data_IF_009194327927
#
_entry.id   IF_009194327927
#
_cell.length_a   1.000
_cell.length_b   1.000
_cell.length_c   1.000
_cell.angle_alpha   90.00
_cell.angle_beta   90.00
_cell.angle_gamma   90.00
#
_symmetry.space_group_name_H-M   'P 1'
#
loop_
_entity.id
_entity.type
_entity.pdbx_description
1 polymer ?
#
# COMPACT_ATOMS: atom_id res chain seq x y z
N UNK A 1 -18.44 26.45 32.12
CA UNK A 1 -18.20 25.99 31.16
C UNK A 1 -19.49 25.48 29.98
N UNK A 2 -19.92 26.50 29.10
CA UNK A 2 -20.38 25.45 28.60
C UNK A 2 -20.60 24.65 27.80
N UNK A 3 -21.48 23.40 27.68
CA UNK A 3 -21.21 22.13 26.72
C UNK A 3 -21.00 22.50 25.30
N UNK A 4 -20.16 22.16 24.45
CA UNK A 4 -20.17 22.70 23.11
C UNK A 4 -21.32 21.62 22.71
N UNK A 5 -22.62 22.70 21.98
CA UNK A 5 -23.54 22.23 21.26
C UNK A 5 -23.53 20.89 20.43
N UNK A 6 -24.01 20.20 20.26
CA UNK A 6 -24.13 18.97 19.36
C UNK A 6 -24.26 19.55 17.95
N UNK A 7 -23.20 19.08 17.18
CA UNK A 7 -22.82 19.56 15.26
C UNK A 7 -24.15 18.93 14.75
N UNK A 8 -24.75 19.55 14.12
CA UNK A 8 -25.58 19.16 13.08
C UNK A 8 -24.85 18.02 11.97
N UNK A 9 -26.04 17.01 11.71
CA UNK A 9 -25.06 16.14 10.22
C UNK A 9 -24.72 17.33 9.75
N UNK A 10 -25.47 18.10 9.04
CA UNK A 10 -25.18 19.31 7.56
C UNK A 10 -23.90 19.84 8.13
N UNK A 11 -23.57 20.11 9.42
CA UNK A 11 -22.24 20.96 9.96
C UNK A 11 -21.25 19.82 9.69
N UNK A 12 -21.47 19.02 10.07
CA UNK A 12 -20.32 18.13 10.66
C UNK A 12 -19.58 17.63 8.72
N UNK A 13 -20.74 17.56 8.20
CA UNK A 13 -20.28 16.95 6.34
C UNK A 13 -19.46 18.09 5.93
N UNK A 14 -20.29 19.33 5.88
CA UNK A 14 -19.15 20.59 5.65
C UNK A 14 -18.18 21.12 6.09
N UNK A 15 -17.72 20.38 7.85
CA UNK A 15 -16.60 20.42 8.25
C UNK A 15 -15.71 19.07 7.59
N UNK A 16 -16.01 18.32 7.88
CA UNK A 16 -15.27 16.80 7.41
C UNK A 16 -14.67 16.72 5.91
N UNK A 17 -15.41 17.85 4.59
CA UNK A 17 -15.06 18.42 3.17
C UNK A 17 -13.80 19.54 3.41
N UNK A 18 -14.12 20.34 3.93
CA UNK A 18 -13.14 21.19 4.71
C UNK A 18 -11.96 21.04 5.11
N UNK A 19 -11.71 20.21 5.94
CA UNK A 19 -10.95 19.43 6.43
C UNK A 19 -10.37 18.40 5.42
N UNK A 20 -10.88 17.59 4.69
CA UNK A 20 -10.24 16.52 3.68
C UNK A 20 -9.79 17.35 2.03
N UNK A 21 -10.52 18.68 1.97
CA UNK A 21 -9.47 19.20 1.00
C UNK A 21 -8.50 20.02 1.27
N UNK A 22 -7.91 20.69 2.46
CA UNK A 22 -6.84 21.00 3.15
C UNK A 22 -5.84 20.08 3.16
N UNK A 23 -5.82 18.56 3.91
CA UNK A 23 -5.03 17.66 3.86
C UNK A 23 -4.47 17.50 2.33
N UNK A 24 -3.38 17.08 2.43
CA UNK A 24 -2.63 16.20 1.24
C UNK A 24 -2.67 14.74 1.79
N UNK A 25 -4.23 14.36 0.96
CA UNK A 25 -4.36 12.31 1.01
C UNK A 25 -3.10 11.85 0.34
N UNK A 26 -2.72 11.28 1.04
CA UNK A 26 -2.04 10.37 0.21
C UNK A 26 -1.92 8.66 0.42
N UNK A 27 -2.18 7.71 -0.71
CA UNK A 27 -2.35 6.81 -0.46
C UNK A 27 -0.76 5.79 -1.11
N UNK A 28 -0.95 4.42 -0.31
CA UNK A 28 0.61 4.18 -0.26
C UNK A 28 0.56 2.95 -1.09
N UNK A 29 -0.56 2.77 -1.72
CA UNK A 29 -0.35 1.31 -2.54
C UNK A 29 -1.85 1.37 -3.61
N UNK A 30 -1.31 1.26 -4.95
CA UNK A 30 -2.59 1.18 -6.01
C UNK A 30 -2.18 0.15 -7.56
N UNK A 31 -2.25 -0.88 -7.62
CA UNK A 31 -2.45 -1.44 -8.74
C UNK A 31 -2.56 -1.37 -10.46
N UNK A 32 -3.34 0.35 -10.46
CA UNK A 32 -3.55 0.38 -11.83
C UNK A 32 -2.68 0.21 -12.92
N UNK A 33 -1.07 0.54 -12.60
CA UNK A 33 -0.48 0.21 -14.04
C UNK A 33 -0.17 -1.45 -14.63
N UNK A 34 -0.59 -2.64 -13.19
CA UNK A 34 -0.91 -3.66 -14.02
C UNK A 34 -2.20 -4.06 -14.30
N UNK A 35 -3.46 -3.06 -13.64
CA UNK A 35 -4.39 -3.44 -14.82
C UNK A 35 -4.60 -3.28 -15.93
N UNK A 36 -3.96 -1.51 -16.05
CA UNK A 36 -3.58 -1.35 -17.47
C UNK A 36 -2.64 -2.66 -18.74
N UNK A 37 -1.72 -2.90 -17.44
CA UNK A 37 -1.01 -4.23 -18.41
C UNK A 37 -1.72 -4.83 -18.92
N UNK A 38 -2.52 -5.68 -17.66
CA UNK A 38 -3.41 -6.89 -18.13
C UNK A 38 -4.28 -6.96 -18.81
N UNK A 39 -4.90 -6.15 -18.83
CA UNK A 39 -6.72 -5.75 -19.48
C UNK A 39 -5.97 -4.66 -20.97
N UNK A 40 -4.98 -4.08 -21.06
CA UNK A 40 -4.83 -3.46 -21.82
C UNK A 40 -3.81 -3.26 -23.15
N UNK A 41 -2.69 -4.05 -22.37
CA UNK A 41 -1.98 -4.95 -23.08
C UNK A 41 -0.86 -3.41 -22.99
N UNK A 42 -0.65 -2.92 -21.73
CA UNK A 42 0.40 -1.48 -21.78
C UNK A 42 -0.42 -0.22 -22.18
N UNK A 43 -0.87 0.01 -22.11
CA UNK A 43 -1.72 0.83 -23.80
C UNK A 43 -2.86 1.87 -22.71
N UNK A 44 -2.33 3.15 -22.74
CA UNK A 44 -3.74 3.99 -22.40
C UNK A 44 -4.41 4.71 -23.78
N UNK A 45 -3.94 4.33 -24.80
CA UNK A 45 -5.03 3.96 -26.19
C UNK A 45 -5.98 2.90 -25.82
N UNK A 46 -5.92 1.68 -25.22
CA UNK A 46 -6.84 1.16 -25.13
C UNK A 46 -7.67 1.23 -24.14
N UNK A 47 -7.34 2.05 -22.88
CA UNK A 47 -7.75 2.27 -21.54
C UNK A 47 -7.68 3.34 -21.27
N UNK A 48 -8.35 4.55 -21.81
CA UNK A 48 -8.14 6.17 -21.00
C UNK A 48 -8.68 6.09 -19.74
N UNK A 49 -7.75 6.58 -18.98
CA UNK A 49 -8.48 6.72 -17.75
C UNK A 49 -8.92 8.12 -16.94
N UNK A 50 -8.52 8.87 -18.29
CA UNK A 50 -9.20 10.31 -18.03
C UNK A 50 -10.36 10.35 -18.35
N UNK A 51 -11.27 9.14 -18.82
CA UNK A 51 -12.81 8.72 -18.50
C UNK A 51 -12.58 7.81 -17.29
N UNK A 52 -14.30 7.50 -17.24
CA UNK A 52 -14.31 6.67 -15.94
C UNK A 52 -14.37 5.05 -16.89
N UNK A 53 -13.85 4.45 -15.51
CA UNK A 53 -13.70 2.99 -16.54
C UNK A 53 -13.97 2.35 -15.52
N UNK A 54 -14.93 1.21 -15.94
CA UNK A 54 -15.93 0.03 -14.80
C UNK A 54 -15.13 -0.96 -14.63
N UNK A 55 -14.06 -1.33 -14.91
CA UNK A 55 -13.11 -2.46 -14.60
C UNK A 55 -12.48 -2.03 -13.73
N UNK A 56 -11.96 -0.88 -13.35
CA UNK A 56 -10.79 -0.69 -12.46
C UNK A 56 -11.83 0.43 -11.18
N UNK A 57 -10.65 0.26 -9.86
CA UNK A 57 -11.26 1.23 -9.11
C UNK A 57 -10.58 2.71 -9.29
N UNK A 58 -9.96 2.55 -10.05
CA UNK A 58 -9.24 4.00 -10.35
C UNK A 58 -9.52 4.41 -11.86
N UNK A 59 -9.62 5.80 -11.83
CA UNK A 59 -9.72 6.94 -12.93
C UNK A 59 -9.30 7.98 -12.63
N UNK A 60 -9.07 9.29 -13.69
CA UNK A 60 -8.90 10.45 -12.60
C UNK A 60 -10.08 11.19 -12.37
N UNK A 61 -11.05 10.99 -12.78
CA UNK A 61 -12.55 11.17 -13.04
C UNK A 61 -12.95 11.24 -10.72
N UNK A 62 -12.58 9.88 -10.82
CA UNK A 62 -12.82 9.40 -9.44
C UNK A 62 -11.27 9.61 -8.05
N UNK A 63 -9.94 10.20 -8.93
CA UNK A 63 -9.44 10.78 -8.01
C UNK A 63 -9.50 11.89 -7.82
N UNK A 64 -9.95 12.95 -8.30
CA UNK A 64 -10.44 14.29 -8.48
C UNK A 64 -11.60 14.39 -7.28
N UNK A 65 -12.26 13.44 -7.75
CA UNK A 65 -13.59 13.08 -6.46
C UNK A 65 -13.30 13.03 -4.88
N UNK A 66 -12.15 12.05 -5.16
CA UNK A 66 -11.52 11.63 -3.44
C UNK A 66 -10.39 12.22 -3.39
N UNK A 67 -10.20 13.31 -3.63
CA UNK A 67 -9.62 14.32 -3.18
C UNK A 67 -7.86 14.31 -2.89
N UNK A 68 -7.41 13.00 -3.94
CA UNK A 68 -6.23 12.48 -3.49
C UNK A 68 -4.99 13.59 -3.87
N UNK A 69 -4.12 13.69 -3.16
CA UNK A 69 -2.96 14.44 -3.65
C UNK A 69 -1.62 13.88 -3.64
N UNK A 70 -1.66 12.68 -3.43
CA UNK A 70 -0.33 11.97 -3.42
C UNK A 70 -0.95 10.29 -3.75
N UNK A 71 -0.10 9.69 -4.69
CA UNK A 71 -0.32 7.95 -4.77
C UNK A 71 0.91 7.74 -5.39
N UNK A 72 1.08 6.20 -4.70
CA UNK A 72 1.88 5.37 -4.97
C UNK A 72 1.86 4.47 -5.97
N UNK A 73 2.04 4.60 -7.20
CA UNK A 73 1.82 3.51 -8.19
C UNK A 73 2.92 2.31 -7.78
N UNK A 74 2.22 0.92 -7.91
CA UNK A 74 3.34 0.09 -7.75
C UNK A 74 3.51 -0.54 -8.97
N UNK A 75 4.50 -0.91 -8.89
CA UNK A 75 5.10 -2.25 -9.51
C UNK A 75 5.20 -3.22 -8.99
N UNK A 76 4.12 -3.85 -9.63
CA UNK A 76 3.99 -5.45 -9.02
C UNK A 76 4.33 -6.00 -10.32
N UNK A 77 4.91 -7.31 -9.91
CA UNK A 77 5.72 -8.25 -10.87
C UNK A 77 5.28 -9.95 -10.18
N UNK A 78 4.55 -10.74 -10.40
CA UNK A 78 4.30 -11.56 -10.61
C UNK A 78 5.18 -12.76 -9.53
N UNK A 79 5.08 -13.00 -8.55
CA UNK A 79 6.37 -13.96 -7.87
C UNK A 79 6.67 -15.05 -8.38
N UNK A 80 6.12 -15.49 -9.66
CA UNK A 80 6.65 -16.88 -10.12
C UNK A 80 7.76 -16.59 -11.29
N UNK A 81 7.99 -15.22 -11.32
CA UNK A 81 8.94 -14.65 -12.57
C UNK A 81 10.04 -15.12 -11.64
N UNK A 82 10.29 -14.73 -10.02
CA UNK A 82 11.60 -15.12 -9.81
C UNK A 82 12.34 -16.36 -10.11
N UNK A 83 11.44 -17.45 -10.25
CA UNK A 83 12.17 -18.97 -10.88
C UNK A 83 12.21 -18.92 -12.64
N UNK A 84 12.08 -18.09 -13.15
CA UNK A 84 12.41 -17.95 -14.73
C UNK A 84 13.07 -16.65 -14.88
N UNK A 85 13.88 -15.60 -13.94
CA UNK A 85 14.88 -15.09 -14.47
C UNK A 85 14.41 -13.74 -14.98
N UNK A 86 13.01 -13.43 -15.06
CA UNK A 86 12.60 -12.33 -15.60
C UNK A 86 11.61 -11.14 -15.09
N UNK A 87 12.02 -11.23 -13.52
CA UNK A 87 11.48 -10.45 -12.82
C UNK A 87 11.88 -8.87 -12.86
N UNK A 88 13.10 -8.47 -12.88
CA UNK A 88 13.80 -7.44 -13.52
C UNK A 88 13.05 -6.69 -14.86
N UNK A 89 13.24 -8.00 -15.86
CA UNK A 89 13.08 -7.18 -17.04
C UNK A 89 11.45 -6.74 -17.14
N UNK A 90 10.50 -7.43 -16.20
CA UNK A 90 9.33 -7.23 -15.97
C UNK A 90 9.19 -5.99 -14.95
N UNK A 91 9.39 -5.86 -14.12
CA UNK A 91 9.80 -4.24 -13.23
C UNK A 91 10.23 -3.12 -13.93
N UNK A 92 11.10 -3.52 -14.74
CA UNK A 92 11.73 -2.48 -15.91
C UNK A 92 10.65 -1.86 -16.94
N UNK A 93 9.54 -2.85 -17.15
CA UNK A 93 8.20 -2.34 -18.19
C UNK A 93 7.43 -1.64 -17.34
N UNK A 94 7.17 -1.95 -16.08
CA UNK A 94 6.43 -1.22 -15.30
C UNK A 94 6.56 -0.16 -15.36
N UNK A 95 8.24 0.46 -14.74
CA UNK A 95 8.28 1.55 -14.71
C UNK A 95 7.94 2.66 -15.86
N UNK A 96 8.47 2.14 -17.14
CA UNK A 96 7.74 2.65 -17.95
C UNK A 96 6.48 2.99 -18.21
N UNK A 97 5.86 2.33 -17.74
CA UNK A 97 4.80 2.25 -17.97
C UNK A 97 3.60 3.49 -17.11
N UNK A 98 4.79 3.14 -15.69
CA UNK A 98 4.00 4.13 -14.76
C UNK A 98 4.61 5.93 -15.54
N UNK A 99 6.12 5.74 -16.11
CA UNK A 99 6.19 7.33 -16.46
C UNK A 99 5.77 7.48 -17.76
N UNK A 100 5.12 6.57 -18.75
CA UNK A 100 4.17 7.05 -19.50
C UNK A 100 2.75 7.49 -19.24
N UNK A 101 1.99 6.91 -18.62
CA UNK A 101 1.15 7.32 -17.80
C UNK A 101 1.12 8.83 -16.87
N UNK A 102 2.22 8.92 -16.31
CA UNK A 102 2.21 10.60 -15.38
C UNK A 102 2.59 11.14 -16.83
N UNK A 103 3.50 11.06 -18.11
CA UNK A 103 4.02 12.35 -18.99
C UNK A 103 2.48 12.60 -20.03
N UNK A 104 1.60 10.95 -19.73
CA UNK A 104 0.11 11.34 -20.75
C UNK A 104 -0.30 12.37 -20.51
N UNK A 105 -0.85 11.99 -18.74
CA UNK A 105 -1.74 12.85 -17.92
C UNK A 105 -1.27 13.89 -17.05
N UNK A 106 -0.24 14.61 -17.91
CA UNK A 106 0.74 15.85 -16.77
C UNK A 106 -0.15 16.92 -16.77
N UNK A 107 -1.35 16.80 -17.04
CA UNK A 107 -2.52 17.73 -16.72
C UNK A 107 -2.63 18.06 -14.81
N UNK A 108 -2.73 16.40 -14.44
CA UNK A 108 -2.98 15.64 -13.41
C UNK A 108 -2.16 15.20 -12.47
N UNK A 109 -0.98 14.48 -13.10
CA UNK A 109 -0.10 13.99 -12.53
C UNK A 109 1.43 14.36 -12.38
N UNK A 110 2.13 14.20 -11.54
CA UNK A 110 3.78 14.84 -11.60
C UNK A 110 4.29 13.87 -10.91
N UNK A 111 5.42 13.38 -11.26
CA UNK A 111 6.37 12.09 -10.86
C UNK A 111 6.74 13.13 -9.18
N UNK A 112 6.89 12.76 -8.44
CA UNK A 112 7.66 12.91 -7.38
C UNK A 112 8.76 11.45 -6.74
N UNK A 113 9.46 12.24 -6.65
CA UNK A 113 10.96 11.72 -5.67
C UNK A 113 11.27 12.48 -4.68
N UNK A 114 10.72 13.17 -4.15
CA UNK A 114 11.10 13.58 -2.04
C UNK A 114 9.48 14.05 -1.58
N UNK A 115 9.98 14.21 -0.80
CA UNK A 115 8.93 14.68 0.02
C UNK A 115 8.42 15.98 -0.03
N UNK A 116 9.12 16.98 -0.68
CA UNK A 116 9.05 18.30 -0.62
C UNK A 116 8.56 18.25 -2.17
N UNK A 117 8.70 17.33 -3.03
CA UNK A 117 8.12 17.89 -4.37
C UNK A 117 6.85 17.37 -4.50
N UNK A 118 5.64 16.15 -3.03
CA UNK A 118 4.89 16.38 -3.04
C UNK A 118 4.42 17.02 -2.44
N UNK A 119 4.58 17.82 -2.08
CA UNK A 119 3.93 18.96 -1.13
C UNK A 119 3.91 20.49 -2.33
N UNK A 120 4.70 20.21 -2.79
CA UNK A 120 4.54 21.57 -4.25
C UNK A 120 3.79 20.91 -4.92
N UNK A 121 4.03 19.63 -5.28
CA UNK A 121 2.73 19.20 -6.77
C UNK A 121 1.49 19.40 -6.28
N UNK A 122 1.20 19.08 -4.65
CA UNK A 122 -0.18 19.14 -4.23
C UNK A 122 -0.53 20.98 -4.28
N UNK A 123 0.05 21.51 -4.42
CA UNK A 123 0.03 22.67 -4.33
C UNK A 123 -0.29 23.38 -5.42
N UNK A 124 0.39 23.00 -6.58
CA UNK A 124 0.35 23.11 -7.87
C UNK A 124 -1.61 22.48 -8.66
N UNK A 125 -2.27 22.12 -7.98
CA UNK A 125 -3.45 21.10 -8.19
C UNK A 125 -3.48 20.22 -8.75
N UNK A 126 -1.97 19.77 -8.77
CA UNK A 126 -1.95 17.99 -9.29
C UNK A 126 -1.85 17.10 -8.31
N UNK A 127 -1.73 15.19 -8.58
CA UNK A 127 -1.61 14.70 -7.51
C UNK A 127 0.12 14.23 -7.92
N UNK A 128 0.60 14.04 -7.22
CA UNK A 128 2.24 14.05 -6.64
C UNK A 128 2.03 12.19 -6.99
N UNK A 129 2.48 11.96 -8.16
CA UNK A 129 2.90 10.40 -8.35
C UNK A 129 4.50 9.68 -7.80
N UNK A 130 4.60 8.90 -7.23
CA UNK A 130 5.09 8.27 -6.51
C UNK A 130 5.53 6.77 -7.27
N UNK A 131 6.62 6.09 -6.81
CA UNK A 131 7.01 4.98 -7.52
C UNK A 131 7.07 3.92 -6.08
N UNK A 132 6.39 2.82 -5.76
CA UNK A 132 6.42 1.51 -4.96
C UNK A 132 6.84 0.65 -5.66
N UNK A 133 7.99 0.03 -4.95
CA UNK A 133 8.26 -1.95 -5.86
C UNK A 133 7.29 -2.78 -4.96
N UNK A 134 6.53 -3.72 -5.29
CA UNK A 134 5.93 -4.66 -4.44
C UNK A 134 6.86 -5.93 -5.02
N UNK A 135 7.97 -6.46 -4.02
CA UNK A 135 8.74 -7.43 -4.17
C UNK A 135 10.02 -7.64 -4.20
N UNK A 136 10.44 -7.98 -3.10
CA UNK A 136 12.22 -8.10 -3.71
C UNK A 136 12.72 -9.03 -4.76
N UNK A 137 12.11 -10.01 -4.76
CA UNK A 137 11.91 -10.83 -5.76
C UNK A 137 12.59 -10.17 -7.43
N UNK A 138 12.19 -9.07 -7.49
CA UNK A 138 12.37 -8.29 -8.48
C UNK A 138 14.16 -7.52 -8.85
N UNK A 139 14.60 -7.67 -7.56
CA UNK A 139 16.07 -6.83 -8.04
C UNK A 139 16.84 -8.30 -8.39
N UNK A 140 16.12 -9.23 -8.00
CA UNK A 140 17.04 -11.02 -8.63
C UNK A 140 18.52 -10.48 -8.30
N UNK A 141 18.53 -10.83 -6.44
CA UNK A 141 19.37 -10.30 -5.60
C UNK A 141 20.73 -9.71 -6.23
N UNK A 142 20.49 -8.55 -6.55
CA UNK A 142 21.39 -7.45 -7.37
C UNK A 142 21.28 -6.11 -6.54
N UNK A 143 22.06 -5.19 -5.33
CA UNK A 143 21.82 -4.40 -5.11
C UNK A 143 22.10 -3.22 -6.33
N UNK A 144 22.97 -3.56 -7.25
CA UNK A 144 22.95 -2.59 -8.39
C UNK A 144 21.28 -2.17 -9.00
N UNK A 145 20.26 -3.54 -9.36
CA UNK A 145 19.32 -3.59 -9.75
C UNK A 145 18.36 -2.57 -8.79
N UNK A 146 18.66 -2.46 -7.87
CA UNK A 146 18.17 -2.12 -6.43
C UNK A 146 18.34 -0.32 -6.67
N UNK A 147 19.43 -0.10 -6.84
CA UNK A 147 20.35 1.59 -6.99
C UNK A 147 19.41 1.44 -8.35
N UNK A 148 19.25 1.00 -9.09
CA UNK A 148 18.57 1.51 -10.40
C UNK A 148 17.15 1.95 -10.41
N UNK A 149 16.76 1.20 -9.39
CA UNK A 149 15.24 1.12 -9.57
C UNK A 149 14.86 2.57 -8.54
N UNK A 150 15.79 3.06 -7.70
CA UNK A 150 15.71 4.02 -6.73
C UNK A 150 15.77 4.98 -8.32
N UNK A 151 17.21 4.94 -9.00
CA UNK A 151 17.03 5.78 -9.99
C UNK A 151 16.06 6.02 -11.32
N UNK A 152 15.16 5.25 -11.26
CA UNK A 152 13.90 5.15 -11.81
C UNK A 152 12.81 5.92 -10.94
N UNK A 153 12.89 6.54 -10.15
CA UNK A 153 12.17 7.13 -9.15
C UNK A 153 11.17 6.18 -7.89
N UNK A 154 11.89 5.11 -8.10
CA UNK A 154 11.44 3.92 -6.27
C UNK A 154 11.72 4.50 -4.94
N UNK A 155 10.43 4.55 -4.30
CA UNK A 155 10.65 5.44 -3.07
C UNK A 155 10.23 4.46 -1.55
N UNK A 156 9.92 3.48 -2.01
CA UNK A 156 9.81 1.81 -1.62
C UNK A 156 10.01 0.96 -2.18
N UNK A 157 10.28 -0.26 -1.25
CA UNK A 157 10.62 -1.82 -1.73
C UNK A 157 10.11 -2.48 -0.81
N UNK A 158 8.64 -3.35 -1.13
CA UNK A 158 8.87 -4.29 -0.77
C UNK A 158 9.98 -5.56 -0.37
N UNK A 159 10.08 -6.04 0.53
CA UNK A 159 11.03 -7.22 0.86
C UNK A 159 10.53 -8.83 0.40
N UNK A 160 9.33 -9.14 0.06
CA UNK A 160 8.89 -9.80 -0.72
C UNK A 160 7.30 -9.82 -0.68
N UNK A 161 6.82 -10.69 -1.50
CA UNK A 161 5.32 -10.70 -2.04
C UNK A 161 4.70 -11.66 -1.45
N UNK A 162 4.09 -12.42 -1.87
CA UNK A 162 3.31 -14.00 -1.38
C UNK A 162 4.10 -14.66 -1.47
N UNK A 163 5.40 -14.95 -2.07
CA UNK A 163 6.22 -16.23 -1.87
C UNK A 163 7.61 -15.74 -0.91
N UNK A 164 7.72 -16.44 -0.10
CA UNK A 164 9.56 -16.70 0.03
C UNK A 164 10.11 -16.76 -0.51
N UNK A 165 11.49 -15.68 -0.65
CA UNK A 165 13.20 -15.63 -1.59
C UNK A 165 14.27 -15.93 -0.95
N UNK A 166 15.08 -16.17 -1.27
CA UNK A 166 16.22 -16.81 -0.57
C UNK A 166 16.95 -15.64 0.14
N UNK A 167 16.21 -14.42 0.59
CA UNK A 167 16.75 -13.38 1.75
C UNK A 167 15.68 -12.91 2.57
N UNK A 168 14.86 -13.07 2.67
CA UNK A 168 13.52 -12.59 3.06
C UNK A 168 12.57 -13.44 3.12
N UNK A 169 12.00 -13.93 3.91
CA UNK A 169 10.40 -14.55 4.48
C UNK A 169 9.16 -14.29 4.01
N UNK A 170 8.15 -14.42 3.53
CA UNK A 170 6.73 -14.32 3.60
C UNK A 170 6.04 -14.58 4.38
N UNK A 171 5.06 -13.47 4.41
CA UNK A 171 3.71 -14.35 5.41
C UNK A 171 2.84 -14.99 4.92
N UNK A 172 2.81 -15.57 3.66
CA UNK A 172 1.84 -15.96 3.07
C UNK A 172 2.45 -17.48 2.26
N UNK A 173 4.18 -17.55 2.47
CA UNK A 173 4.77 -18.78 2.39
C UNK A 173 5.73 -19.63 3.29
N UNK A 174 6.21 -20.55 3.08
CA UNK A 174 6.99 -21.48 4.14
C UNK A 174 8.32 -20.56 4.26
N UNK A 175 8.70 -20.38 5.34
CA UNK A 175 9.79 -19.44 6.60
C UNK A 175 11.13 -20.64 5.51
N UNK A 176 12.20 -20.24 5.08
CA UNK A 176 13.48 -20.69 4.89
C UNK A 176 14.74 -19.91 5.32
N UNK A 177 14.80 -18.68 5.93
CA UNK A 177 15.99 -17.90 6.25
C UNK A 177 15.71 -17.77 7.73
N UNK A 178 14.11 -17.67 8.01
CA UNK A 178 14.35 -17.25 9.73
C UNK A 178 14.11 -15.83 9.98
N UNK A 179 13.73 -15.18 8.89
CA UNK A 179 13.45 -13.92 8.99
C UNK A 179 14.57 -13.19 7.55
N UNK A 180 15.54 -12.41 8.00
CA UNK A 180 16.37 -11.87 7.13
C UNK A 180 17.99 -12.81 6.69
N UNK A 181 17.81 -12.71 5.80
CA UNK A 181 19.58 -13.51 5.68
C UNK A 181 20.56 -12.34 5.54
N UNK A 182 21.58 -12.98 5.64
CA UNK A 182 22.81 -11.29 5.74
C UNK A 182 22.45 -10.69 4.68
N UNK A 183 22.38 -11.25 3.31
CA UNK A 183 21.67 -10.56 2.18
C UNK A 183 20.66 -9.82 2.55
N UNK A 184 19.66 -10.18 3.08
CA UNK A 184 18.40 -9.22 3.69
C UNK A 184 18.55 -8.33 3.85
N UNK A 185 19.77 -8.39 5.05
CA UNK A 185 20.42 -7.34 6.11
C UNK A 185 20.97 -6.05 5.33
N UNK A 186 22.07 -6.25 3.63
CA UNK A 186 22.53 -5.88 3.06
C UNK A 186 21.25 -5.20 2.52
N UNK A 187 20.37 -5.87 2.08
CA UNK A 187 19.39 -5.09 1.11
C UNK A 187 18.84 -3.83 1.52
N UNK A 188 18.31 -4.12 3.29
CA UNK A 188 17.81 -2.82 4.13
C UNK A 188 18.75 -1.87 4.10
N UNK A 189 19.99 -2.10 4.76
CA UNK A 189 20.93 -1.16 4.83
C UNK A 189 20.93 -0.35 3.40
N UNK A 190 21.06 -1.16 2.14
CA UNK A 190 21.41 -0.10 0.95
C UNK A 190 20.32 0.56 0.49
N UNK A 191 19.05 0.32 1.37
CA UNK A 191 17.62 1.12 1.25
C UNK A 191 17.88 2.17 1.71
N UNK A 192 18.16 2.02 2.77
CA UNK A 192 18.88 3.06 3.62
C UNK A 192 19.64 4.42 3.40
N UNK A 193 20.89 3.73 2.73
CA UNK A 193 22.01 4.31 2.03
C UNK A 193 21.58 5.40 0.83
N UNK A 194 20.46 4.74 0.41
CA UNK A 194 19.71 5.60 -1.06
C UNK A 194 18.62 6.61 -1.24
N UNK A 195 18.36 6.16 0.52
CA UNK A 195 16.93 7.19 1.11
C UNK A 195 15.82 6.15 0.79
N UNK A 196 15.68 4.83 -0.16
CA UNK A 196 14.09 4.35 -0.06
C UNK A 196 13.61 4.10 1.12
N UNK A 197 12.59 3.93 1.58
CA UNK A 197 11.46 3.55 2.48
C UNK A 197 11.69 1.84 2.63
N UNK A 198 11.96 0.99 3.24
CA UNK A 198 11.83 -0.24 3.53
C UNK A 198 10.28 -1.01 4.01
N UNK A 199 9.57 -1.62 3.11
CA UNK A 199 8.24 -1.46 2.81
C UNK A 199 8.17 -3.24 3.68
N UNK A 200 7.35 -3.11 4.87
CA UNK A 200 7.36 -4.20 5.27
C UNK A 200 5.58 -5.38 5.43
N UNK A 201 5.11 -4.57 4.29
CA UNK A 201 3.63 -5.48 3.33
C UNK A 201 4.71 -6.66 2.95
N UNK A 202 3.82 -8.07 3.66
CA UNK A 202 3.71 -9.52 2.96
C UNK A 202 5.14 -9.99 3.72
N UNK A 203 5.89 -9.41 4.49
CA UNK A 203 6.67 -10.31 5.17
C UNK A 203 6.33 -11.10 6.43
N UNK A 204 7.07 -12.08 6.80
CA UNK A 204 6.48 -12.94 7.99
C UNK A 204 7.22 -12.07 9.08
N UNK A 205 6.19 -12.16 10.24
CA UNK A 205 6.81 -11.79 12.01
C UNK A 205 8.28 -11.86 11.80
N UNK A 206 8.92 -12.71 11.25
CA UNK A 206 10.64 -12.85 11.67
C UNK A 206 11.20 -11.85 10.93
N UNK A 207 11.12 -11.94 9.48
CA UNK A 207 11.47 -10.68 8.97
C UNK A 207 10.86 -9.50 9.17
N UNK A 208 10.07 -8.89 9.59
CA UNK A 208 9.21 -7.45 10.31
C UNK A 208 10.66 -7.48 11.70
N UNK A 209 10.66 -8.22 12.45
CA UNK A 209 11.53 -8.21 13.51
C UNK A 209 12.94 -7.93 13.22
N UNK A 210 13.33 -8.45 12.16
CA UNK A 210 14.84 -7.99 11.49
C UNK A 210 14.94 -6.91 10.67
N UNK A 211 14.17 -6.75 10.11
CA UNK A 211 14.27 -5.43 9.30
C UNK A 211 13.94 -4.07 10.13
N UNK A 212 12.96 -4.48 11.14
CA UNK A 212 13.24 -3.15 12.64
C UNK A 212 14.39 -2.95 12.96
N UNK A 213 15.15 -3.88 13.21
CA UNK A 213 16.37 -3.92 14.67
C UNK A 213 17.23 -3.59 13.18
N UNK A 214 17.36 -3.91 11.78
CA UNK A 214 18.89 -3.17 11.08
C UNK A 214 18.25 -1.71 10.42
N UNK A 215 17.23 -1.90 10.56
CA UNK A 215 17.11 -0.46 9.57
C UNK A 215 16.95 1.19 10.37
N UNK A 216 17.90 1.88 10.45
CA UNK A 216 18.25 3.25 10.91
C UNK A 216 17.17 4.33 9.84
N UNK A 217 16.21 3.99 8.97
CA UNK A 217 15.32 5.09 8.83
C UNK A 217 13.92 4.59 8.71
N UNK A 218 12.75 5.06 9.27
CA UNK A 218 11.57 5.07 9.33
C UNK A 218 11.11 3.57 8.52
N UNK A 219 10.91 2.68 8.58
CA UNK A 219 9.90 1.86 7.89
C UNK A 219 8.53 1.89 7.65
N UNK A 220 7.58 1.05 6.33
CA UNK A 220 6.44 1.57 6.17
C UNK A 220 6.11 0.30 5.97
N UNK A 221 4.49 0.16 6.24
CA UNK A 221 3.50 -0.85 5.92
C UNK A 221 2.85 -0.55 4.70
N UNK A 222 3.10 -0.48 3.69
CA UNK A 222 2.50 0.16 2.28
C UNK A 222 0.87 -0.12 2.26
N UNK A 223 0.50 -1.10 2.70
CA UNK A 223 -0.97 -2.29 2.70
C UNK A 223 -1.38 -2.96 3.50
N UNK A 224 -0.97 -3.01 5.38
CA UNK A 224 -1.39 -3.81 5.87
C UNK A 224 -2.50 -3.25 7.23
N UNK A 225 -3.34 -4.39 7.74
CA UNK A 225 -4.05 -3.86 8.72
C UNK A 225 -3.29 -4.45 10.56
N UNK A 226 -4.50 -3.95 11.45
CA UNK A 226 -4.43 -4.59 12.56
C UNK A 226 -4.79 -5.96 12.73
N UNK A 227 -3.73 -6.84 13.30
CA UNK A 227 -4.19 -8.23 13.54
C UNK A 227 -4.75 -8.87 14.43
N UNK A 228 -4.75 -7.74 15.32
CA UNK A 228 -5.85 -8.02 16.65
C UNK A 228 -7.71 -7.43 16.70
N UNK A 229 -7.32 -6.89 15.17
CA UNK A 229 -8.86 -6.78 14.77
C UNK A 229 -9.09 -7.53 13.58
N UNK A 230 -8.49 -8.10 12.80
CA UNK A 230 -8.68 -9.53 12.22
C UNK A 230 -7.21 -10.19 11.60
N UNK A 231 -7.99 -11.37 12.22
CA UNK A 231 -6.60 -12.36 12.45
C UNK A 231 -5.74 -12.80 11.23
N UNK A 232 -5.26 -11.98 10.65
CA UNK A 232 -4.49 -12.49 9.36
C UNK A 232 -3.16 -12.14 9.19
N UNK A 233 -2.69 -13.11 8.25
CA UNK A 233 -0.79 -12.88 8.20
C UNK A 233 -0.21 -11.72 7.65
N UNK A 234 -1.03 -11.27 6.54
CA UNK A 234 -1.03 -10.03 6.24
C UNK A 234 -0.96 -8.77 6.86
N UNK A 235 -1.70 -9.16 8.44
CA UNK A 235 -1.80 -8.09 9.22
C UNK A 235 -0.63 -8.05 10.32
N UNK A 236 -0.17 -6.52 11.13
CA UNK A 236 0.87 -6.44 11.74
C UNK A 236 -0.31 -6.64 13.42
N UNK A 237 0.92 -7.53 13.84
CA UNK A 237 0.65 -8.27 15.32
C UNK A 237 1.20 -6.44 16.32
N UNK A 238 0.86 -6.86 17.30
CA UNK A 238 0.71 -4.92 18.76
C UNK A 238 2.16 -5.21 18.88
N UNK A 239 2.82 -6.19 18.66
CA UNK A 239 3.96 -6.58 19.77
C UNK A 239 5.59 -5.58 18.34
N UNK A 240 4.95 -5.96 17.28
CA UNK A 240 5.90 -5.21 16.06
C UNK A 240 5.04 -3.60 15.54
N UNK A 241 3.72 -3.44 16.06
CA UNK A 241 3.42 -1.97 16.53
C UNK A 241 3.64 -1.36 16.94
N UNK A 242 4.20 -1.82 18.29
CA UNK A 242 5.29 -1.11 19.06
C UNK A 242 6.79 -0.73 18.64
N UNK A 243 7.17 -1.87 18.09
CA UNK A 243 8.55 -1.31 17.36
C UNK A 243 8.46 -0.66 16.45
N UNK A 244 7.45 -0.48 15.01
CA UNK A 244 7.31 0.91 14.00
C UNK A 244 7.09 2.00 15.32
N UNK A 245 6.48 2.03 16.15
CA UNK A 245 6.62 3.12 17.04
C UNK A 245 7.64 3.78 17.38
N UNK A 246 8.68 2.78 17.89
CA UNK A 246 10.04 3.25 18.01
C UNK A 246 10.87 3.36 17.01
N UNK A 247 11.02 3.51 15.38
CA UNK A 247 11.66 3.24 14.56
C UNK A 247 11.17 4.51 14.11
N UNK A 248 10.19 4.82 14.32
CA UNK A 248 9.55 6.31 13.63
C UNK A 248 8.57 5.87 11.84
N UNK A 249 8.08 4.53 12.03
CA UNK A 249 7.51 3.93 11.04
C UNK A 249 6.36 4.17 11.03
N UNK A 250 5.38 4.07 9.47
CA UNK A 250 3.51 3.96 9.56
C UNK A 250 3.31 2.46 8.88
N UNK A 251 2.56 2.25 9.73
CA UNK A 251 1.06 1.06 9.16
C UNK A 251 0.23 2.03 8.15
N UNK A 252 0.50 1.91 7.20
CA UNK A 252 -0.85 2.55 6.12
C UNK A 252 -2.00 1.20 5.89
N UNK A 253 -2.95 1.56 6.47
CA UNK A 253 -4.16 0.34 6.32
C UNK A 253 -4.87 0.17 5.28
N UNK A 254 -4.64 -1.70 4.96
CA UNK A 254 -5.64 -2.11 3.37
C UNK A 254 -6.91 -1.47 4.01
N UNK A 255 -7.66 -1.88 2.27
CA UNK A 255 -8.71 -1.30 2.39
C UNK A 255 -9.57 -3.03 2.15
N UNK A 256 -8.69 -4.01 1.41
CA UNK A 256 -9.52 -5.29 0.97
C UNK A 256 -10.28 -5.86 2.46
N UNK A 257 -11.31 -5.99 2.11
CA UNK A 257 -12.23 -6.22 3.31
C UNK A 257 -12.19 -7.78 3.97
N UNK A 258 -10.78 -8.62 3.15
CA UNK A 258 -10.51 -10.07 3.40
C UNK A 258 -9.62 -9.87 4.21
N UNK A 259 -8.87 -8.65 4.80
CA UNK A 259 -7.77 -8.42 5.73
C UNK A 259 -8.26 -7.55 6.79
N UNK A 260 -9.66 -6.54 6.59
CA UNK A 260 -10.04 -5.79 7.76
C UNK A 260 -11.41 -6.23 8.55
N UNK A 261 -12.15 -7.53 7.48
CA UNK A 261 -13.28 -8.08 8.20
C UNK A 261 -12.61 -9.43 9.41
N UNK A 262 -13.43 -9.45 10.27
CA UNK A 262 -12.99 -10.84 10.84
C UNK A 262 -13.03 -12.44 10.19
N UNK A 263 -14.40 -11.96 9.64
CA UNK A 263 -15.05 -13.69 8.84
C UNK A 263 -14.50 -13.24 7.33
N UNK A 264 -13.86 -12.32 6.36
CA UNK A 264 -13.03 -12.18 5.62
C UNK A 264 -12.06 -12.23 5.67
N UNK A 265 -10.92 -11.78 7.01
CA UNK A 265 -10.13 -12.70 7.12
C UNK A 265 -9.72 -13.77 7.25
N UNK A 266 -10.72 -14.81 7.91
CA UNK A 266 -10.89 -16.17 8.24
C UNK A 266 -11.47 -16.92 6.93
N UNK A 267 -11.98 -16.22 5.77
CA UNK A 267 -11.73 -16.75 4.25
C UNK A 267 -11.29 -16.96 3.31
N UNK A 268 -10.00 -15.91 3.68
CA UNK A 268 -8.78 -15.73 3.02
C UNK A 268 -7.67 -15.91 3.41
N UNK A 269 -7.85 -16.59 5.03
CA UNK A 269 -6.62 -17.41 5.66
C UNK A 269 -6.16 -18.35 5.06
N UNK A 270 -5.11 -18.47 4.42
CA UNK A 270 -4.47 -19.54 3.82
C UNK A 270 -5.38 -19.80 2.48
N UNK A 271 -5.54 -18.49 1.59
CA UNK A 271 -5.70 -18.50 0.23
C UNK A 271 -5.25 -19.19 -0.61
N UNK A 272 -3.92 -18.16 0.01
CA UNK A 272 -2.43 -18.83 -1.18
C UNK A 272 -2.38 -20.59 -1.35
N UNK A 273 -2.04 -20.62 -0.18
CA UNK A 273 -1.82 -22.26 -0.12
C UNK A 273 -3.39 -23.21 -0.71
N UNK A 274 -4.50 -22.66 -0.50
CA UNK A 274 -5.73 -23.19 -1.53
C UNK A 274 -5.76 -23.13 -2.88
N UNK A 275 -5.38 -21.48 -3.35
CA UNK A 275 -4.97 -21.65 -4.44
C UNK A 275 -4.13 -22.63 -5.14
N UNK A 276 -2.68 -22.83 -4.58
CA UNK A 276 -1.95 -23.61 -4.73
C UNK A 276 -2.72 -25.33 -4.61
N UNK A 277 -3.32 -25.51 -3.85
CA UNK A 277 -3.82 -26.95 -4.06
C UNK A 277 -5.25 -27.27 -5.08
N UNK A 278 -6.19 -26.00 -5.45
CA UNK A 278 -6.94 -26.31 -6.41
C UNK A 278 -5.71 -25.96 -7.95
N UNK A 279 -5.06 -25.35 -7.87
CA UNK A 279 -3.68 -25.42 -9.37
C UNK A 279 -3.19 -27.17 -9.46
N UNK A 280 -2.84 -28.04 -8.03
CA UNK A 280 -2.78 -29.22 -8.20
C UNK A 280 -3.49 -30.06 -8.64
N UNK A 281 -4.42 -29.92 -8.06
CA UNK A 281 -5.84 -30.83 -8.22
C UNK A 281 -6.77 -30.74 -9.91
N UNK A 282 -6.29 -29.43 -10.79
CA UNK A 282 -6.63 -28.46 -11.51
C UNK A 282 -5.47 -27.99 -12.31
N UNK A 283 -4.80 -28.98 -13.16
CA UNK A 283 -3.80 -28.37 -13.86
C UNK A 283 -3.92 -28.05 -15.11
N UNK A 284 -5.11 -27.80 -15.36
CA UNK A 284 -5.14 -27.58 -17.03
C UNK A 284 -6.23 -25.41 -16.32
N UNK A 285 -6.02 -24.65 -16.94
CA UNK A 285 -5.75 -23.30 -16.67
C UNK A 285 -7.24 -23.07 -16.79
N UNK A 286 -7.77 -23.49 -18.08
CA UNK A 286 -9.44 -23.13 -17.67
C UNK A 286 -10.26 -24.29 -16.55
N UNK A 287 -9.75 -25.33 -16.11
CA UNK A 287 -10.61 -26.46 -14.96
C UNK A 287 -10.00 -25.20 -14.06
N UNK A 288 -8.96 -24.82 -13.48
CA UNK A 288 -8.52 -23.83 -12.19
C UNK A 288 -9.11 -23.34 -12.38
N UNK A 289 -9.52 -22.16 -13.28
CA UNK A 289 -10.46 -20.71 -12.92
C UNK A 289 -11.73 -21.01 -13.01
N UNK A 290 -12.25 -21.89 -13.26
CA UNK A 290 -13.65 -22.73 -13.30
C UNK A 290 -13.51 -22.86 -11.59
N UNK A 291 -12.94 -23.93 -11.14
CA UNK A 291 -13.04 -24.40 -9.68
C UNK A 291 -12.46 -23.00 -9.27
N UNK A 292 -11.42 -22.19 -8.73
CA UNK A 292 -11.46 -20.88 -8.12
C UNK A 292 -12.71 -20.00 -8.45
N UNK A 293 -12.89 -20.14 -9.27
CA UNK A 293 -14.34 -19.18 -9.35
C UNK A 293 -15.77 -19.31 -8.68
N UNK A 294 -16.03 -20.69 -8.93
CA UNK A 294 -16.82 -21.49 -7.90
C UNK A 294 -16.68 -21.33 -6.69
N UNK A 295 -15.39 -21.95 -6.33
CA UNK A 295 -14.78 -21.49 -4.68
C UNK A 295 -15.00 -20.32 -4.12
N UNK A 296 -15.01 -18.82 -5.00
CA UNK A 296 -14.85 -17.46 -4.73
C UNK A 296 -16.97 -17.64 -4.36
N UNK A 297 -17.44 -18.02 -5.43
CA UNK A 297 -18.64 -17.63 -5.41
C UNK A 297 -19.56 -18.66 -4.19
N UNK A 298 -18.98 -19.69 -3.79
CA UNK A 298 -19.29 -19.95 -2.01
C UNK A 298 -19.25 -19.93 -1.68
N UNK A 299 -17.97 -19.02 -1.01
CA UNK A 299 -17.10 -18.17 0.03
C UNK A 299 -17.18 -16.84 -0.46
N UNK A 300 -18.26 -15.92 -0.76
CA UNK A 300 -18.02 -14.32 -0.59
C UNK A 300 -17.59 -13.97 1.18
N UNK A 301 -16.86 -13.28 0.36
CA UNK A 301 -16.27 -11.95 1.48
C UNK A 301 -16.95 -11.11 2.07
N UNK A 302 -17.12 -10.84 3.18
CA UNK A 302 -18.40 -10.09 3.83
C UNK A 302 -17.95 -8.62 3.34
N UNK A 303 -18.20 -7.18 3.17
CA UNK A 303 -18.10 -6.26 2.56
C UNK A 303 -17.47 -5.86 3.58
N UNK A 304 -18.07 -5.39 4.77
CA UNK A 304 -17.67 -4.21 5.43
C UNK A 304 -18.15 -3.46 5.74
N UNK A 305 -17.43 -2.00 6.17
CA UNK A 305 -17.80 -0.44 5.96
C UNK A 305 -16.87 0.43 5.91
N UNK A 306 -16.97 1.88 6.16
CA UNK A 306 -15.82 2.81 6.50
C UNK A 306 -15.15 2.33 7.80
N UNK A 307 -16.67 2.84 8.73
CA UNK A 307 -16.36 1.88 10.15
C UNK A 307 -15.35 0.50 10.32
N UNK A 308 -15.83 -0.13 10.17
CA UNK A 308 -14.61 -1.25 10.19
C UNK A 308 -13.29 -1.00 9.44
N UNK A 309 -12.71 -0.21 8.72
CA UNK A 309 -11.48 0.45 8.18
C UNK A 309 -10.88 1.05 9.31
N UNK A 310 -11.46 1.93 10.08
CA UNK A 310 -11.58 3.12 11.39
C UNK A 310 -11.12 1.72 12.27
N UNK A 311 -11.74 1.29 12.57
CA UNK A 311 -11.52 0.18 13.84
C UNK A 311 -9.59 -0.33 13.88
N UNK A 312 -9.25 -0.69 12.72
CA UNK A 312 -8.28 -0.94 12.84
C UNK A 312 -7.47 0.44 12.56
N UNK A 313 -7.60 1.75 12.32
CA UNK A 313 -6.85 2.94 12.35
C UNK A 313 -6.70 3.09 13.93
N UNK A 314 -8.14 3.04 14.71
CA UNK A 314 -8.18 3.22 16.14
C UNK A 314 -7.43 2.15 16.62
N UNK A 315 -7.22 0.92 16.33
CA UNK A 315 -6.44 -0.03 17.26
C UNK A 315 -5.35 0.43 17.10
N UNK A 316 -4.51 0.53 15.38
CA UNK A 316 -2.60 1.08 15.49
C UNK A 316 -2.90 2.51 16.27
N UNK A 317 -3.49 3.44 16.34
CA UNK A 317 -3.26 4.55 17.38
C UNK A 317 -3.58 4.27 18.78
N UNK A 318 -3.74 3.41 19.26
CA UNK A 318 -3.80 2.99 20.37
C UNK A 318 -2.81 2.34 20.87
N UNK A 319 -2.35 1.72 19.82
CA UNK A 319 -0.88 0.70 20.69
C UNK A 319 0.63 1.91 19.70
N UNK A 320 0.31 2.10 18.99
CA UNK A 320 1.69 2.41 18.36
C UNK A 320 1.34 4.26 18.30
N UNK A 321 0.58 4.61 18.47
CA UNK A 321 0.06 6.41 18.23
C UNK A 321 -0.43 7.00 16.93
N UNK A 322 -1.21 8.17 17.20
CA UNK A 322 -1.30 9.13 15.75
C UNK A 322 -0.35 9.00 14.64
N UNK A 323 0.95 9.02 15.15
CA UNK A 323 1.78 9.18 14.37
C UNK A 323 2.56 8.41 13.36
N UNK A 324 1.68 6.88 13.91
CA UNK A 324 2.65 5.85 12.94
C UNK A 324 1.41 5.17 12.59
N UNK A 325 0.17 5.78 11.74
CA UNK A 325 -0.89 5.13 10.89
C UNK A 325 -1.34 6.53 9.83
N UNK A 326 -2.06 5.64 8.51
CA UNK A 326 -1.35 5.92 7.27
C UNK A 326 -2.72 5.13 6.57
N UNK A 327 -2.93 5.63 4.91
CA UNK A 327 -4.10 4.59 4.20
C UNK A 327 -3.14 4.02 3.33
N UNK A 328 -3.61 2.93 2.65
CA UNK A 328 -2.74 2.38 1.58
C UNK A 328 -4.04 0.90 1.09
N UNK A 329 -4.90 1.60 0.45
CA UNK A 329 -5.60 1.01 -0.39
C UNK A 329 -6.01 0.02 -0.43
N UNK A 330 -4.99 -0.36 -1.79
CA UNK A 330 -4.64 -1.86 -1.80
C UNK A 330 -5.52 -1.54 -3.72
N UNK A 331 -6.28 -0.55 -4.25
CA UNK A 331 -6.91 -0.13 -4.73
C UNK A 331 -6.70 -0.88 -6.45
N UNK A 332 -7.28 -1.62 -7.17
CA UNK A 332 -7.14 -2.17 -8.66
C UNK A 332 -6.35 -3.46 -7.99
N UNK A 333 -5.88 -3.91 -6.70
CA UNK A 333 -4.92 -5.09 -6.78
C UNK A 333 -5.68 -6.22 -6.01
N UNK A 334 -6.60 -5.13 -5.14
CA UNK A 334 -7.74 -6.28 -4.52
C UNK A 334 -9.08 -6.03 -5.06
N UNK A 335 -9.65 -7.26 -4.28
CA UNK A 335 -11.37 -7.49 -5.06
C UNK A 335 -12.51 -6.44 -4.58
N UNK A 336 -12.81 -7.67 -2.79
CA UNK A 336 -14.15 -6.94 -2.17
C UNK A 336 -13.16 -5.98 -1.02
N UNK A 337 -14.12 -4.46 -1.54
CA UNK A 337 -13.74 -3.56 -0.73
C UNK A 337 -14.99 -3.30 0.27
N UNK A 338 -14.77 -2.61 0.95
CA UNK A 338 -15.76 -1.68 2.38
C UNK A 338 -16.74 -1.23 1.74
N UNK A 339 -17.71 -1.14 2.18
CA UNK A 339 -18.90 -0.28 1.78
C UNK A 339 -18.94 1.22 1.50
N UNK A 340 -18.92 2.07 0.48
CA UNK A 340 -18.64 3.19 0.65
C UNK A 340 -17.07 3.85 0.20
N UNK A 341 -15.82 2.46 -0.09
CA UNK A 341 -15.02 2.53 -0.24
C UNK A 341 -14.55 1.54 -1.51
N UNK A 342 -15.52 1.32 -2.10
CA UNK A 342 -15.36 0.38 -3.61
C UNK A 342 -14.44 0.95 -4.59
N UNK A 343 -13.93 2.30 -4.78
CA UNK A 343 -13.05 2.89 -5.31
C UNK A 343 -12.13 4.28 -4.50
N UNK A 344 -11.38 4.76 -5.56
CA UNK A 344 -10.84 5.98 -5.15
C UNK A 344 -11.19 7.16 -4.75
N UNK A 345 -12.94 6.84 -5.21
CA UNK A 345 -13.89 8.31 -5.18
C UNK A 345 -14.23 8.16 -3.14
N UNK A 346 -14.04 7.11 -3.10
CA UNK A 346 -14.42 7.54 -1.52
C UNK A 346 -13.30 7.54 -0.12
N UNK A 347 -12.36 8.41 -0.30
CA UNK A 347 -11.44 9.14 0.74
C UNK A 347 -12.15 9.53 1.88
N UNK A 348 -13.31 10.60 1.02
CA UNK A 348 -13.55 11.56 1.83
C UNK A 348 -14.66 11.06 3.00
N UNK A 349 -15.18 9.75 2.62
CA UNK A 349 -15.54 9.13 3.46
C UNK A 349 -14.96 8.44 4.77
N UNK A 350 -13.81 7.97 4.58
CA UNK A 350 -12.79 8.16 6.05
C UNK A 350 -12.70 9.10 6.93
N UNK A 351 -12.36 10.66 6.13
CA UNK A 351 -12.32 11.76 6.64
C UNK A 351 -13.32 12.21 7.46
N UNK A 352 -14.42 11.88 7.30
CA UNK A 352 -16.18 12.06 7.54
C UNK A 352 -16.18 11.71 9.22
N UNK A 353 -15.96 9.90 9.13
CA UNK A 353 -15.97 8.74 10.23
C UNK A 353 -14.54 9.38 11.17
N UNK A 354 -13.89 9.48 10.88
CA UNK A 354 -12.38 10.18 12.28
C UNK A 354 -13.42 11.14 12.71
N UNK A 355 -13.80 12.08 12.08
CA UNK A 355 -14.23 13.34 12.69
C UNK A 355 -15.55 12.92 13.28
N UNK A 356 -16.01 12.21 12.92
CA UNK A 356 -17.30 11.53 13.85
C UNK A 356 -17.21 11.08 15.35
N UNK A 357 -15.58 10.36 15.16
CA UNK A 357 -15.28 9.38 16.43
C UNK A 357 -14.16 10.08 17.24
N UNK A 358 -14.26 11.94 16.63
CA UNK A 358 -13.80 12.92 17.32
C UNK A 358 -12.24 12.81 17.64
N UNK A 359 -11.38 12.65 16.37
CA UNK A 359 -10.25 13.17 15.71
C UNK A 359 -10.14 14.27 15.82
N UNK A 360 -8.92 14.76 15.87
CA UNK A 360 -8.75 16.65 16.02
C UNK A 360 -8.66 16.60 14.26
N UNK A 361 -8.52 18.05 13.43
CA UNK A 361 -8.54 17.75 12.20
C UNK A 361 -6.71 17.58 12.20
N UNK A 362 -5.81 17.98 13.19
CA UNK A 362 -4.37 17.72 13.21
C UNK A 362 -4.01 16.43 13.35
N UNK A 363 -4.99 15.54 13.83
CA UNK A 363 -4.64 13.99 13.63
C UNK A 363 -5.14 13.33 12.30
N UNK A 364 -6.71 14.07 11.90
CA UNK A 364 -6.84 13.96 10.53
C UNK A 364 -5.52 14.11 9.50
N UNK A 365 -4.99 15.36 9.41
CA UNK A 365 -3.95 14.89 8.44
C UNK A 365 -2.87 14.50 8.71
N UNK A 366 -2.90 13.97 9.50
CA UNK A 366 -1.50 13.28 9.82
C UNK A 366 -2.02 11.45 9.37
N UNK A 367 -3.05 11.00 9.80
CA UNK A 367 -3.67 9.72 9.73
C UNK A 367 -3.38 9.66 7.50
N UNK A 368 -4.21 11.03 6.51
CA UNK A 368 -4.35 10.95 5.72
C UNK A 368 -3.33 11.15 4.79
N UNK A 369 -1.89 11.47 5.80
CA UNK A 369 -0.75 11.64 4.39
C UNK A 369 0.57 12.34 5.34
N UNK A 370 -0.09 13.12 6.08
CA UNK A 370 1.21 13.56 7.17
C UNK A 370 2.51 12.79 7.69
N UNK A 371 2.00 12.00 8.04
CA UNK A 371 2.78 10.41 9.01
C UNK A 371 3.69 10.23 7.78
N UNK A 372 2.91 9.78 6.69
CA UNK A 372 3.81 9.19 5.51
C UNK A 372 4.93 9.98 4.54
N UNK A 373 4.37 11.47 4.82
CA UNK A 373 5.37 11.85 4.02
C UNK A 373 7.02 12.49 5.14
N UNK A 374 6.41 12.99 6.55
CA UNK A 374 7.44 12.40 7.82
C UNK A 374 8.21 11.33 7.74
N UNK A 375 7.71 10.76 7.54
CA UNK A 375 8.88 9.40 7.54
C UNK A 375 9.58 9.42 5.99
N UNK A 376 8.77 9.62 5.30
CA UNK A 376 9.63 10.06 3.73
C UNK A 376 10.95 11.03 4.41
N UNK A 377 10.46 12.12 4.42
CA UNK A 377 11.61 12.65 4.97
C UNK A 377 12.63 12.70 5.75
N UNK A 378 12.15 11.66 6.77
CA UNK A 378 13.40 10.90 7.80
C UNK A 378 14.44 9.97 6.70
N UNK A 379 13.55 9.17 5.98
CA UNK A 379 14.61 8.11 5.20
C UNK A 379 15.24 9.04 4.56
N UNK A 380 14.98 9.97 3.27
CA UNK A 380 15.50 11.07 3.11
C UNK A 380 17.13 11.79 3.75
N UNK A 381 16.93 11.88 5.03
CA UNK A 381 17.74 12.48 6.22
C UNK A 381 18.81 11.53 6.28
N UNK A 382 18.36 10.36 6.48
CA UNK A 382 19.47 9.53 6.62
C UNK A 382 20.03 8.69 5.90
N UNK A 383 19.58 9.04 4.19
CA UNK A 383 20.48 8.75 3.12
C UNK A 383 21.61 9.78 3.19
N UNK A 384 21.43 11.24 3.47
CA UNK A 384 22.50 12.64 3.60
C UNK A 384 23.65 12.33 4.39
N UNK A 385 22.99 11.47 5.83
CA UNK A 385 24.09 11.25 6.93
C UNK A 385 25.52 10.06 6.00
N UNK A 386 24.66 9.38 5.46
CA UNK A 386 25.76 8.35 4.67
C UNK A 386 26.86 8.59 3.97
N UNK A 387 26.52 9.57 3.21
CA UNK A 387 27.35 10.21 2.00
C UNK A 387 28.42 11.58 2.69
N UNK A 388 28.67 11.42 3.72
CA UNK A 388 29.61 12.24 4.08
C UNK A 388 31.06 11.48 4.82
#
# INVERSE_FOLDING_TARGET
MEKPRPRGHSEMMAEASRIHRAAIVIDGHNDLPWQVRSLAGSSFDNMDIALPQDKLQTDIPRLRQGGLGGQFWVVYVPPATAHTGTATAMALEQFDLIHRMVKRYSAVFEMACTAQDVVRIHKDGKIASLIGVEGGHTIENSLDTLARFYDLGARYMGLTHSETIDWADSATDQARSGGLSTFGEQVVLEMNRLGMLVDLAHVSPETMHDALRVSEAPVIFSHSSAYAIAEHDRNVRDDVLRLVANNGGVVMVNFFSGFIHPEGAALTANCFQRERKLKADHPDEQEFERARQQWKEAHPIPHGNVGTLVDHIDHIVLVAGIDHVGLGADYDGAGTMPDRLEDVSGYPHITQELLERGYSERDIHKILGGNLLRALRQAEQVSGKSGG
#
